data_IF_134492919346
#
_entry.id   IF_134492919346
#
_cell.length_a   1.000
_cell.length_b   1.000
_cell.length_c   1.000
_cell.angle_alpha   90.00
_cell.angle_beta   90.00
_cell.angle_gamma   90.00
#
_symmetry.space_group_name_H-M   'P 1'
#
loop_
_entity.id
_entity.type
_entity.pdbx_description
1 polymer ?
#
# COMPACT_ATOMS: atom_id res chain seq x y z
N UNK A 1 20.94 11.05 -36.56
CA UNK A 1 21.05 10.67 -36.19
C UNK A 1 20.84 10.61 -35.14
N UNK A 2 20.38 11.31 -34.79
CA UNK A 2 20.05 11.51 -34.02
C UNK A 2 18.59 10.75 -33.18
N UNK A 3 18.42 9.97 -32.31
CA UNK A 3 18.02 9.38 -32.20
C UNK A 3 18.00 8.53 -31.12
N UNK A 4 19.21 9.19 -30.41
CA UNK A 4 19.08 8.38 -29.35
C UNK A 4 18.59 8.65 -28.17
N UNK A 5 18.32 10.01 -28.06
CA UNK A 5 17.79 10.27 -26.70
C UNK A 5 17.04 9.55 -26.14
N UNK A 6 16.14 8.88 -26.73
CA UNK A 6 15.00 7.98 -26.04
C UNK A 6 15.47 7.43 -24.60
N UNK A 7 16.62 7.33 -24.75
CA UNK A 7 16.99 6.27 -23.29
C UNK A 7 16.81 6.63 -21.96
N UNK A 8 16.61 8.07 -22.15
CA UNK A 8 16.89 8.76 -20.82
C UNK A 8 15.18 8.74 -20.53
N UNK A 9 14.21 8.38 -20.91
CA UNK A 9 13.06 8.21 -20.96
C UNK A 9 12.57 7.14 -20.05
N UNK A 10 13.69 5.99 -20.38
CA UNK A 10 13.10 4.88 -20.21
C UNK A 10 13.17 4.51 -18.24
N UNK A 11 13.77 5.63 -17.35
CA UNK A 11 14.05 5.95 -16.04
C UNK A 11 12.67 6.26 -15.77
N UNK A 12 12.29 7.25 -16.03
CA UNK A 12 11.60 8.23 -15.65
C UNK A 12 10.49 7.55 -14.93
N UNK A 13 9.87 7.67 -13.51
CA UNK A 13 8.54 7.08 -13.01
C UNK A 13 7.21 8.38 -13.02
N UNK A 14 6.69 7.39 -14.07
CA UNK A 14 5.33 8.11 -14.66
C UNK A 14 4.65 7.94 -13.13
N UNK A 15 3.56 9.35 -13.61
CA UNK A 15 2.42 9.53 -12.65
C UNK A 15 1.57 8.34 -12.37
N UNK A 16 1.18 7.90 -13.43
CA UNK A 16 0.33 6.84 -13.66
C UNK A 16 0.89 5.43 -12.48
N UNK A 17 2.35 5.07 -13.27
CA UNK A 17 2.42 4.18 -11.97
C UNK A 17 2.69 4.29 -10.55
N UNK A 18 2.61 5.57 -10.21
CA UNK A 18 2.81 6.29 -8.88
C UNK A 18 1.45 6.08 -8.61
N UNK A 19 0.23 6.34 -9.01
CA UNK A 19 -0.84 6.42 -8.64
C UNK A 19 -1.35 4.66 -8.65
N UNK A 20 -0.79 3.82 -9.37
CA UNK A 20 -1.46 2.48 -9.25
C UNK A 20 -1.14 2.26 -8.04
N UNK A 21 0.77 2.56 -7.69
CA UNK A 21 1.21 1.20 -6.41
C UNK A 21 0.25 2.20 -5.37
N UNK A 22 0.17 3.12 -5.39
CA UNK A 22 -0.58 4.31 -4.27
C UNK A 22 -2.08 3.50 -3.73
N UNK A 23 -2.47 3.89 -5.19
CA UNK A 23 -4.15 2.61 -4.78
C UNK A 23 -3.76 1.26 -4.48
N UNK A 24 -3.39 0.84 -4.91
CA UNK A 24 -2.75 -0.85 -4.34
C UNK A 24 -2.48 -0.92 -3.03
N UNK A 25 -1.71 0.22 -2.60
CA UNK A 25 -1.62 0.26 -1.17
C UNK A 25 -2.70 0.53 -0.37
N UNK A 26 -3.72 1.65 -1.21
CA UNK A 26 -4.58 2.25 -0.35
C UNK A 26 -5.80 1.27 0.06
N UNK A 27 -5.65 0.10 -1.07
CA UNK A 27 -6.71 -0.95 -0.60
C UNK A 27 -6.37 -1.85 -0.01
N UNK A 28 -5.41 -2.06 0.45
CA UNK A 28 -4.81 -3.33 1.53
C UNK A 28 -4.83 -2.31 2.15
N UNK A 29 -4.31 -0.87 2.59
CA UNK A 29 -4.57 -0.35 4.18
C UNK A 29 -6.21 -0.62 4.49
N UNK A 30 -6.89 -0.20 3.33
CA UNK A 30 -8.40 -0.11 4.06
C UNK A 30 -9.13 -1.34 4.38
N UNK A 31 -9.08 -2.52 3.80
CA UNK A 31 -8.96 -4.06 4.32
C UNK A 31 -8.91 -4.25 5.80
N UNK A 32 -7.21 -3.90 5.72
CA UNK A 32 -6.82 -3.80 6.93
C UNK A 32 -7.46 -3.26 7.91
N UNK A 33 -7.98 -2.03 7.59
CA UNK A 33 -8.50 -1.10 8.89
C UNK A 33 -10.08 -1.89 9.01
N UNK A 34 -10.73 -1.99 7.83
CA UNK A 34 -12.13 -2.27 7.84
C UNK A 34 -12.27 -3.78 8.62
N UNK A 35 -11.42 -4.48 8.53
CA UNK A 35 -11.45 -5.77 9.13
C UNK A 35 -10.71 -5.79 11.08
N UNK A 36 -10.17 -4.68 10.86
CA UNK A 36 -9.71 -4.35 12.75
C UNK A 36 -10.79 -3.96 12.91
N UNK A 37 -11.46 -3.05 12.39
CA UNK A 37 -12.63 -2.51 13.15
C UNK A 37 -13.80 -3.42 13.39
N UNK A 38 -13.81 -4.49 11.99
CA UNK A 38 -15.15 -5.27 12.91
C UNK A 38 -14.55 -5.85 13.82
N UNK A 39 -13.26 -6.16 14.86
CA UNK A 39 -13.01 -6.84 15.77
C UNK A 39 -14.40 -7.18 16.74
N UNK A 40 -14.51 -8.07 17.69
CA UNK A 40 -15.37 -7.98 18.32
C UNK A 40 -15.36 -8.89 19.34
N UNK A 41 -15.47 -9.04 20.43
CA UNK A 41 -15.11 -10.54 21.22
C UNK A 41 -16.15 -11.25 21.60
N UNK A 42 -17.44 -10.70 21.23
CA UNK A 42 -18.86 -11.21 21.28
C UNK A 42 -19.19 -12.29 20.32
N UNK A 43 -18.41 -11.50 19.45
CA UNK A 43 -18.80 -12.44 18.04
C UNK A 43 -18.06 -14.28 18.66
N UNK A 44 -19.12 -15.22 17.52
CA UNK A 44 -18.76 -16.45 17.79
C UNK A 44 -17.71 -16.76 17.41
N UNK A 45 -16.67 -17.73 17.77
CA UNK A 45 -15.35 -17.96 17.44
C UNK A 45 -14.63 -18.44 16.67
N UNK A 46 -15.55 -18.80 15.49
CA UNK A 46 -15.59 -18.71 13.78
C UNK A 46 -15.15 -17.74 12.95
N UNK A 47 -15.89 -16.43 13.13
CA UNK A 47 -15.61 -15.33 13.11
C UNK A 47 -15.08 -14.59 13.14
N UNK A 48 -14.43 -14.51 15.17
CA UNK A 48 -13.46 -13.76 15.16
C UNK A 48 -12.28 -14.54 14.76
N UNK A 49 -11.84 -15.78 14.06
CA UNK A 49 -11.05 -16.35 13.86
C UNK A 49 -10.56 -15.54 11.81
N UNK A 50 -11.94 -15.61 11.32
CA UNK A 50 -12.09 -15.23 9.71
C UNK A 50 -11.83 -13.62 10.06
N UNK A 51 -11.65 -12.99 11.00
CA UNK A 51 -11.38 -11.52 11.33
C UNK A 51 -9.82 -11.35 11.28
N UNK A 52 -9.36 -12.53 12.49
CA UNK A 52 -7.98 -12.16 12.32
C UNK A 52 -7.14 -12.77 11.27
N UNK A 53 -7.33 -13.75 10.72
CA UNK A 53 -6.96 -14.11 9.60
C UNK A 53 -7.20 -12.61 8.02
N UNK A 54 -8.21 -12.41 8.46
CA UNK A 54 -8.35 -11.00 7.27
C UNK A 54 -7.71 -10.10 7.90
N UNK A 55 -7.39 -9.71 8.83
CA UNK A 55 -6.71 -8.56 9.76
C UNK A 55 -4.99 -9.05 9.48
N UNK A 56 -4.66 -10.43 9.65
CA UNK A 56 -3.20 -10.43 9.27
C UNK A 56 -2.81 -10.63 7.69
N UNK A 57 -3.62 -11.23 7.15
CA UNK A 57 -3.27 -11.04 5.21
C UNK A 57 -3.52 -9.31 5.19
N UNK A 58 -4.33 -8.72 5.27
CA UNK A 58 -4.19 -7.49 4.35
C UNK A 58 -3.15 -6.32 5.39
N UNK A 59 -3.09 -6.44 6.59
CA UNK A 59 -2.33 -5.19 7.47
C UNK A 59 -1.12 -5.85 7.15
N UNK A 60 -0.68 -6.98 6.91
CA UNK A 60 0.86 -7.16 6.71
C UNK A 60 1.10 -7.14 5.01
N UNK A 61 0.25 -7.08 4.67
CA UNK A 61 0.16 -6.68 2.51
C UNK A 61 0.47 -5.47 2.68
N UNK A 62 -0.20 -4.27 3.42
CA UNK A 62 0.01 -3.23 3.48
C UNK A 62 1.09 -2.28 3.89
N UNK A 63 1.69 -3.63 5.44
CA UNK A 63 2.96 -3.10 5.62
C UNK A 63 3.79 -2.97 4.80
N UNK A 64 4.03 -4.19 4.16
CA UNK A 64 5.26 -4.45 2.85
C UNK A 64 4.93 -3.67 1.87
N UNK A 65 3.79 -2.95 1.69
CA UNK A 65 3.56 -2.00 0.23
C UNK A 65 4.41 -0.97 1.17
N UNK A 66 3.75 -0.31 2.19
CA UNK A 66 4.38 1.10 2.52
C UNK A 66 5.86 0.74 2.74
N UNK A 67 6.54 -0.05 2.93
CA UNK A 67 8.16 -0.08 3.43
C UNK A 67 8.14 -0.09 1.87
N UNK A 68 7.88 -0.84 0.71
CA UNK A 68 8.56 -0.86 -0.66
C UNK A 68 8.05 0.64 -1.44
N UNK A 69 7.06 0.97 -1.06
CA UNK A 69 6.56 2.28 -1.69
C UNK A 69 8.00 3.50 -0.95
N UNK A 70 8.16 3.36 -0.01
CA UNK A 70 8.92 4.41 0.78
C UNK A 70 10.46 4.12 0.28
N UNK A 71 10.70 3.57 -0.03
CA UNK A 71 11.65 3.00 -0.69
C UNK A 71 11.81 3.09 -2.29
N UNK A 72 11.06 3.17 -3.28
CA UNK A 72 10.80 3.42 -4.47
C UNK A 72 10.56 4.27 -4.73
N UNK A 73 9.76 5.05 -4.03
CA UNK A 73 9.92 6.84 -4.25
C UNK A 73 9.99 7.61 -3.30
N UNK A 74 11.67 6.83 -2.68
CA UNK A 74 11.81 7.88 -1.92
C UNK A 74 12.06 9.42 -2.45
N UNK A 75 12.11 10.06 -1.75
CA UNK A 75 12.31 12.10 -2.04
C UNK A 75 11.02 12.60 -3.11
N UNK A 76 9.91 11.56 -3.01
CA UNK A 76 8.76 12.14 -3.24
C UNK A 76 8.29 12.18 -2.03
N UNK A 77 7.77 13.82 -1.91
CA UNK A 77 7.37 14.69 -0.57
C UNK A 77 5.37 13.86 -0.82
N UNK A 78 5.16 14.19 -1.47
CA UNK A 78 4.17 13.72 -1.49
C UNK A 78 3.75 12.20 -1.52
N UNK A 79 4.15 11.39 -2.21
CA UNK A 79 4.43 10.11 -1.30
C UNK A 79 4.76 9.60 -0.32
N UNK A 80 5.68 10.52 0.52
CA UNK A 80 6.07 10.48 1.66
C UNK A 80 5.07 10.53 2.72
N UNK A 81 4.51 11.99 2.38
CA UNK A 81 3.37 12.02 3.23
C UNK A 81 2.13 11.17 3.39
N UNK A 82 1.95 10.97 2.58
CA UNK A 82 0.68 9.94 2.22
C UNK A 82 0.98 8.73 2.88
N UNK A 83 2.17 8.16 2.58
CA UNK A 83 2.06 6.99 3.46
C UNK A 83 2.39 7.23 4.81
N UNK A 84 2.89 8.56 5.70
CA UNK A 84 2.77 8.72 6.54
C UNK A 84 1.66 9.25 7.73
N UNK A 85 0.64 8.93 6.96
CA UNK A 85 -0.99 9.05 7.60
C UNK A 85 -1.50 7.83 8.27
N UNK A 86 -0.84 6.45 7.48
CA UNK A 86 -0.98 4.87 7.66
C UNK A 86 0.02 4.63 8.85
N UNK A 87 -0.51 4.04 9.89
CA UNK A 87 0.32 3.11 10.82
C UNK A 87 -0.48 1.62 10.90
N UNK A 88 0.39 0.69 10.82
CA UNK A 88 -0.08 -0.68 11.31
C UNK A 88 0.73 -1.09 12.23
#
# INVERSE_FOLDING_TARGET
MAGFVLAASCFAVRAEDVQQDIRAFQTSAEECQHFAGEWDNTLPMSRQKEIEAAVDKYCTLARKQQEQLKKRYQGNMQVEELLSQYDF
#
